data_IF_569261019121
#
_entry.id   IF_569261019121
#
_cell.length_a   1.000
_cell.length_b   1.000
_cell.length_c   1.000
_cell.angle_alpha   90.00
_cell.angle_beta   90.00
_cell.angle_gamma   90.00
#
_symmetry.space_group_name_H-M   'P 1'
#
loop_
_entity.id
_entity.type
_entity.pdbx_description
1 polymer ?
#
# COMPACT_ATOMS: atom_id res chain seq x y z
N UNK A 1 42.88 -28.23 61.96
CA UNK A 1 41.67 -28.79 61.94
C UNK A 1 40.90 -27.61 62.09
N UNK A 2 41.09 -26.41 63.23
CA UNK A 2 39.77 -26.10 63.43
C UNK A 2 39.04 -25.05 61.95
N UNK A 3 39.57 -24.88 61.08
CA UNK A 3 39.03 -24.08 59.66
C UNK A 3 38.01 -25.60 59.22
N UNK A 4 38.95 -26.78 59.14
CA UNK A 4 38.03 -27.94 58.18
C UNK A 4 36.57 -27.71 59.72
N UNK A 5 36.49 -28.25 60.80
CA UNK A 5 36.01 -28.55 61.35
C UNK A 5 34.25 -27.36 61.62
N UNK A 6 34.56 -25.78 61.13
CA UNK A 6 33.81 -24.48 60.73
C UNK A 6 33.60 -24.92 59.80
N UNK A 7 34.21 -25.56 58.64
CA UNK A 7 33.47 -25.23 56.95
C UNK A 7 32.56 -26.61 57.37
N UNK A 8 32.91 -27.48 57.92
CA UNK A 8 32.15 -28.92 57.90
C UNK A 8 30.76 -28.51 58.54
N UNK A 9 30.56 -27.65 59.54
CA UNK A 9 29.62 -27.53 60.64
C UNK A 9 28.58 -26.23 59.86
N UNK A 10 29.18 -25.36 59.10
CA UNK A 10 28.52 -24.44 57.90
C UNK A 10 28.02 -25.53 56.55
N UNK A 11 28.62 -26.32 55.91
CA UNK A 11 27.83 -27.26 55.26
C UNK A 11 26.94 -27.88 55.67
N UNK A 12 26.83 -28.66 57.19
CA UNK A 12 25.95 -29.60 58.04
C UNK A 12 24.84 -28.31 57.79
N UNK A 13 24.81 -27.09 58.69
CA UNK A 13 23.81 -26.24 59.13
C UNK A 13 22.95 -26.11 57.69
N UNK A 14 23.80 -25.61 56.97
CA UNK A 14 23.22 -25.18 55.25
C UNK A 14 22.28 -26.88 54.94
N UNK A 15 22.99 -27.15 54.64
CA UNK A 15 22.12 -28.77 54.55
C UNK A 15 21.11 -28.98 55.08
N UNK A 16 20.80 -28.80 56.70
CA UNK A 16 19.22 -28.67 57.44
C UNK A 16 18.63 -28.04 57.40
N UNK A 17 19.08 -26.67 56.74
CA UNK A 17 18.01 -25.45 56.61
C UNK A 17 17.50 -25.95 55.21
N UNK A 18 18.09 -26.53 54.04
CA UNK A 18 17.92 -26.84 52.79
C UNK A 18 16.89 -28.07 52.87
N UNK A 19 16.81 -28.50 53.77
CA UNK A 19 16.10 -30.13 54.28
C UNK A 19 14.87 -29.77 55.62
N UNK A 20 14.96 -28.53 55.78
CA UNK A 20 13.36 -28.41 56.74
C UNK A 20 12.35 -28.75 55.74
N UNK A 21 11.05 -29.39 56.62
CA UNK A 21 9.59 -29.15 56.23
C UNK A 21 9.04 -27.49 55.60
N UNK A 22 9.78 -26.80 56.07
CA UNK A 22 9.63 -25.21 55.47
C UNK A 22 10.12 -25.18 54.14
N UNK A 23 10.99 -25.56 54.05
CA UNK A 23 11.68 -25.24 53.02
C UNK A 23 11.34 -26.11 51.54
N UNK A 24 11.03 -27.20 51.86
CA UNK A 24 10.64 -28.65 51.19
C UNK A 24 9.29 -27.88 50.80
N UNK A 25 8.44 -27.77 51.37
CA UNK A 25 7.06 -27.41 51.24
C UNK A 25 6.94 -25.91 50.60
N UNK A 26 7.62 -25.03 50.28
CA UNK A 26 8.18 -24.00 49.94
C UNK A 26 8.26 -24.40 48.22
N UNK A 27 9.14 -24.60 47.90
CA UNK A 27 9.68 -25.59 46.93
C UNK A 27 8.87 -26.21 46.52
N UNK A 28 8.11 -26.71 47.01
CA UNK A 28 6.82 -27.94 46.18
C UNK A 28 5.67 -27.06 45.80
N UNK A 29 5.10 -25.91 47.09
CA UNK A 29 4.09 -25.45 46.03
C UNK A 29 5.08 -24.13 44.98
N UNK A 30 5.80 -23.84 45.20
CA UNK A 30 6.45 -23.11 43.93
C UNK A 30 6.36 -24.33 42.46
N UNK A 31 7.04 -25.61 42.80
CA UNK A 31 6.58 -26.78 41.74
C UNK A 31 5.10 -26.59 41.24
N UNK A 32 3.96 -26.68 42.20
CA UNK A 32 3.07 -26.69 41.99
C UNK A 32 2.18 -25.86 41.13
N UNK A 33 2.72 -24.41 41.51
CA UNK A 33 2.21 -23.18 40.78
C UNK A 33 2.69 -23.13 39.35
N UNK A 34 4.06 -23.72 39.12
CA UNK A 34 5.22 -23.54 38.00
C UNK A 34 4.67 -24.58 36.87
N UNK A 35 4.40 -25.80 37.16
CA UNK A 35 3.72 -27.05 36.38
C UNK A 35 2.15 -26.43 35.76
N UNK A 36 1.67 -25.91 36.10
CA UNK A 36 0.47 -26.06 35.01
C UNK A 36 0.57 -24.13 34.20
N UNK A 37 1.42 -23.21 35.20
CA UNK A 37 1.88 -22.40 33.94
C UNK A 37 2.42 -22.81 32.69
N UNK A 38 3.73 -23.40 33.16
CA UNK A 38 4.30 -23.63 31.84
C UNK A 38 3.40 -25.28 31.25
N UNK A 39 2.35 -25.71 31.83
CA UNK A 39 1.74 -26.48 30.54
C UNK A 39 0.68 -25.82 30.12
N UNK A 40 0.21 -24.96 30.63
CA UNK A 40 -0.82 -23.66 29.76
C UNK A 40 0.10 -22.95 28.74
N UNK A 41 1.17 -22.19 29.21
CA UNK A 41 2.05 -21.67 27.92
C UNK A 41 2.38 -22.79 26.96
N UNK A 42 2.61 -24.02 27.29
CA UNK A 42 3.26 -25.19 26.13
C UNK A 42 1.56 -25.08 25.37
N UNK A 43 0.64 -25.40 26.01
CA UNK A 43 -0.88 -25.14 25.17
C UNK A 43 -0.79 -23.96 24.40
N UNK A 44 -0.86 -22.97 24.85
CA UNK A 44 -0.88 -21.75 23.89
C UNK A 44 -0.11 -21.63 22.78
N UNK A 45 1.12 -22.15 22.76
CA UNK A 45 2.10 -22.11 21.95
C UNK A 45 2.16 -22.93 20.94
N UNK A 46 1.86 -24.20 21.22
CA UNK A 46 1.19 -25.15 19.67
C UNK A 46 -0.21 -24.57 19.67
N UNK A 47 -1.29 -23.96 20.04
CA UNK A 47 -2.47 -23.53 19.66
C UNK A 47 -1.84 -22.54 18.33
N UNK A 48 -0.83 -21.78 18.77
CA UNK A 48 -0.64 -20.44 17.76
C UNK A 48 0.26 -21.29 16.69
N UNK A 49 1.31 -21.89 16.97
CA UNK A 49 1.62 -22.91 15.73
C UNK A 49 0.48 -23.62 14.54
N UNK A 50 -0.11 -24.32 15.57
CA UNK A 50 -1.29 -25.10 14.84
C UNK A 50 -2.10 -24.10 13.98
N UNK A 51 -2.53 -23.19 14.36
CA UNK A 51 -3.70 -21.56 13.62
C UNK A 51 -3.00 -20.95 12.87
N UNK A 52 -1.34 -20.90 12.66
CA UNK A 52 -0.51 -19.49 11.96
C UNK A 52 -0.87 -20.11 10.51
N UNK A 53 -0.52 -21.32 9.84
CA UNK A 53 -0.87 -21.47 8.18
C UNK A 53 -2.16 -20.78 7.92
N UNK A 54 -2.62 -20.86 8.68
CA UNK A 54 -4.54 -20.21 8.18
C UNK A 54 -4.45 -18.52 7.82
N UNK A 55 -3.41 -18.07 8.51
CA UNK A 55 -3.20 -16.77 8.52
C UNK A 55 -2.17 -16.19 7.52
N UNK A 56 -1.60 -16.87 7.43
CA UNK A 56 0.20 -17.28 6.37
C UNK A 56 -0.50 -16.85 4.95
N UNK A 57 0.43 -15.79 3.93
CA UNK A 57 0.01 -15.57 2.38
C UNK A 57 1.63 -15.55 1.89
N UNK A 58 1.57 -16.39 0.78
CA UNK A 58 3.08 -16.36 0.44
C UNK A 58 2.99 -14.95 -0.62
N UNK A 59 4.34 -14.45 -0.88
CA UNK A 59 4.57 -13.49 -1.77
C UNK A 59 4.38 -13.85 -3.17
N UNK A 60 3.98 -12.92 -3.61
CA UNK A 60 3.26 -12.96 -5.40
C UNK A 60 4.63 -11.90 -6.14
N UNK A 61 5.40 -12.51 -6.80
CA UNK A 61 6.21 -11.62 -7.65
C UNK A 61 5.60 -11.05 -8.59
N UNK A 62 6.40 -9.71 -9.14
CA UNK A 62 6.11 -9.01 -9.81
C UNK A 62 6.03 -9.62 -11.53
N UNK A 63 5.33 -9.32 -12.59
CA UNK A 63 5.33 -10.25 -13.26
C UNK A 63 4.99 -9.28 -14.90
N UNK A 64 5.54 -9.44 -15.93
CA UNK A 64 4.53 -9.01 -17.47
C UNK A 64 3.28 -10.04 -17.83
N UNK A 65 2.29 -9.33 -17.53
CA UNK A 65 0.65 -10.11 -17.72
C UNK A 65 0.86 -10.03 -19.41
N UNK A 66 0.05 -10.61 -20.10
CA UNK A 66 -0.28 -10.42 -22.09
C UNK A 66 -1.02 -9.58 -21.67
N UNK A 67 -1.80 -9.30 -21.21
CA UNK A 67 -2.93 -8.35 -21.24
C UNK A 67 -2.83 -6.79 -20.07
N UNK A 68 -2.64 -7.01 -19.21
CA UNK A 68 -2.10 -5.86 -17.54
C UNK A 68 -0.88 -5.04 -17.94
N UNK A 69 0.10 -5.99 -18.82
CA UNK A 69 1.52 -5.39 -18.51
C UNK A 69 2.15 -5.48 -17.33
N UNK A 70 2.78 -4.20 -16.88
CA UNK A 70 3.30 -5.25 -16.01
C UNK A 70 2.55 -5.11 -14.42
N UNK A 71 2.62 -6.01 -13.88
CA UNK A 71 1.96 -6.09 -12.53
C UNK A 71 3.08 -5.98 -11.34
N UNK A 72 2.54 -5.30 -10.25
CA UNK A 72 3.48 -5.26 -8.80
C UNK A 72 3.51 -6.77 -8.29
N UNK A 73 4.48 -6.84 -7.96
CA UNK A 73 5.24 -7.66 -6.42
C UNK A 73 3.41 -7.77 -5.41
N UNK A 74 3.52 -8.67 -4.87
CA UNK A 74 2.67 -7.65 -3.66
C UNK A 74 3.36 -8.97 -2.41
N UNK A 75 3.95 -8.79 -1.24
CA UNK A 75 4.29 -9.21 -0.37
C UNK A 75 3.65 -9.86 0.29
N UNK A 76 4.21 -11.19 1.03
CA UNK A 76 3.44 -12.39 1.79
C UNK A 76 4.02 -12.10 3.27
N UNK A 77 3.09 -12.75 4.14
CA UNK A 77 2.93 -12.58 6.05
C UNK A 77 3.14 -13.99 6.12
N UNK A 78 4.09 -14.09 7.37
CA UNK A 78 4.49 -15.02 7.92
C UNK A 78 3.79 -14.65 9.52
N UNK A 79 3.39 -15.24 10.39
CA UNK A 79 3.02 -15.36 11.61
C UNK A 79 4.67 -15.06 13.06
N UNK A 80 4.98 -14.30 13.15
CA UNK A 80 5.63 -14.28 14.25
C UNK A 80 4.88 -14.93 15.57
N UNK A 81 5.38 -15.96 15.56
CA UNK A 81 5.22 -17.11 16.54
C UNK A 81 5.54 -16.36 18.17
N UNK A 82 6.45 -16.09 17.87
CA UNK A 82 7.49 -15.57 19.48
C UNK A 82 6.45 -14.53 19.64
N UNK A 83 6.58 -13.40 18.84
CA UNK A 83 5.88 -12.07 19.33
C UNK A 83 4.20 -12.04 19.28
N UNK A 84 3.79 -13.14 18.87
CA UNK A 84 2.49 -13.30 19.06
C UNK A 84 2.07 -14.14 20.33
N UNK A 85 2.58 -15.16 20.77
CA UNK A 85 3.01 -15.62 22.14
C UNK A 85 3.01 -14.63 23.32
N UNK A 86 3.97 -13.67 23.07
CA UNK A 86 4.26 -12.21 23.88
C UNK A 86 2.93 -11.67 24.17
N UNK A 87 2.74 -11.54 23.20
CA UNK A 87 0.99 -10.77 23.16
C UNK A 87 -0.15 -11.36 23.94
N UNK A 88 -0.21 -12.70 23.45
CA UNK A 88 -0.94 -13.49 23.77
C UNK A 88 -0.73 -14.19 25.86
N UNK A 89 0.67 -14.30 26.10
CA UNK A 89 0.66 -14.92 26.80
C UNK A 89 -0.20 -14.65 28.33
N UNK A 90 -0.80 -13.09 28.66
CA UNK A 90 -1.53 -13.06 30.03
C UNK A 90 -2.44 -13.30 29.91
N UNK A 91 -3.05 -13.75 29.07
CA UNK A 91 -4.34 -14.06 28.66
C UNK A 91 -4.02 -15.95 28.51
N UNK A 92 -3.77 -16.37 28.60
CA UNK A 92 -2.94 -18.32 28.32
C UNK A 92 -3.89 -18.55 27.11
N UNK A 93 -4.53 -18.00 26.55
CA UNK A 93 -5.62 -18.17 25.23
C UNK A 93 -5.41 -17.55 23.65
N UNK A 94 -5.59 -18.77 22.39
CA UNK A 94 -5.19 -18.09 21.66
C UNK A 94 -6.50 -16.83 21.54
N UNK A 95 -5.71 -15.91 20.93
CA UNK A 95 -6.47 -14.69 19.78
C UNK A 95 -6.34 -13.90 18.63
N UNK A 96 -6.50 -14.62 17.12
CA UNK A 96 -6.43 -13.85 16.59
C UNK A 96 -6.09 -12.44 16.04
N UNK A 97 -6.58 -11.63 17.08
CA UNK A 97 -6.33 -10.17 17.14
C UNK A 97 -4.79 -9.72 17.29
N UNK A 98 -4.52 -10.52 18.09
CA UNK A 98 -3.16 -10.46 18.59
C UNK A 98 -2.02 -10.99 18.22
N UNK A 99 -2.11 -11.72 16.88
CA UNK A 99 -1.05 -12.20 15.96
C UNK A 99 -0.46 -11.19 15.72
N UNK A 100 0.86 -11.07 15.30
CA UNK A 100 1.47 -10.26 14.63
C UNK A 100 2.07 -10.91 13.20
N UNK A 101 2.95 -10.65 13.09
CA UNK A 101 2.90 -10.77 11.54
C UNK A 101 4.16 -9.65 10.90
N UNK A 102 4.84 -10.78 10.20
CA UNK A 102 6.23 -10.50 9.53
C UNK A 102 6.18 -10.50 8.15
N UNK A 103 6.47 -9.33 7.67
CA UNK A 103 6.41 -9.56 5.81
C UNK A 103 7.70 -10.10 5.45
N UNK A 104 7.19 -10.81 4.12
CA UNK A 104 8.02 -11.53 3.30
C UNK A 104 7.91 -11.16 1.50
N UNK A 105 8.98 -10.43 1.41
CA UNK A 105 9.19 -9.73 0.45
C UNK A 105 9.02 -10.47 -1.29
N UNK A 106 8.41 -9.93 -2.02
CA UNK A 106 9.35 -10.78 -3.67
C UNK A 106 10.19 -10.78 -3.89
N UNK A 107 10.52 -11.56 -4.44
CA UNK A 107 12.20 -11.92 -5.21
C UNK A 107 12.16 -11.33 -6.50
N UNK A 108 11.13 -10.73 -6.97
CA UNK A 108 11.07 -10.29 -8.76
C UNK A 108 9.83 -8.77 -8.05
N UNK A 109 11.01 -7.59 -8.14
CA UNK A 109 9.76 -6.48 -7.85
C UNK A 109 9.18 -5.65 -9.19
N UNK A 110 8.45 -4.64 -9.20
CA UNK A 110 8.11 -3.86 -10.39
C UNK A 110 9.44 -3.16 -11.04
N UNK A 111 10.49 -2.24 -10.24
CA UNK A 111 11.18 -2.22 -11.47
C UNK A 111 12.45 -3.21 -11.61
N UNK A 112 12.38 -4.55 -11.27
CA UNK A 112 13.04 -5.26 -12.26
C UNK A 112 12.85 -5.61 -13.19
N UNK A 113 11.49 -5.30 -13.84
CA UNK A 113 10.55 -5.63 -14.79
C UNK A 113 11.42 -4.82 -16.29
N UNK A 114 11.45 -5.25 -17.46
CA UNK A 114 11.69 -4.59 -18.62
C UNK A 114 10.61 -3.58 -18.48
N UNK A 115 10.97 -2.51 -19.03
CA UNK A 115 9.68 -0.80 -19.29
C UNK A 115 8.69 -1.43 -19.91
N UNK A 116 7.54 -1.55 -19.32
CA UNK A 116 6.20 -1.48 -19.83
C UNK A 116 5.39 -0.93 -18.95
N UNK A 117 4.04 -0.48 -19.63
CA UNK A 117 3.10 0.31 -19.05
C UNK A 117 2.35 -0.89 -17.92
N UNK A 118 1.82 0.31 -17.22
CA UNK A 118 0.94 -0.20 -15.97
C UNK A 118 -0.59 0.10 -15.77
N UNK A 119 -1.35 -1.17 -15.82
CA UNK A 119 -2.50 -0.80 -16.34
C UNK A 119 -3.08 -1.04 -14.49
N UNK A 120 -2.30 -1.92 -13.84
CA UNK A 120 -3.47 -1.97 -12.47
C UNK A 120 -2.28 -2.46 -11.53
N UNK A 121 -2.88 -2.27 -10.29
CA UNK A 121 -2.01 -2.70 -8.84
C UNK A 121 -2.51 -4.39 -8.98
N UNK A 122 -1.77 -5.01 -7.95
CA UNK A 122 -1.82 -6.12 -7.69
C UNK A 122 -3.31 -6.86 -7.84
N UNK A 123 -3.48 -7.84 -7.98
CA UNK A 123 -5.26 -8.71 -8.05
C UNK A 123 -5.56 -8.91 -6.79
N UNK A 124 -4.80 -9.23 -5.85
CA UNK A 124 -5.53 -9.52 -4.82
C UNK A 124 -4.57 -8.11 -3.59
N UNK A 125 -4.19 -6.96 -4.07
CA UNK A 125 -4.48 -5.88 -2.99
C UNK A 125 -5.91 -5.18 -3.56
N UNK A 126 -6.46 -4.86 -1.42
CA UNK A 126 -8.07 -4.40 -1.88
C UNK A 126 -7.72 -3.16 -1.62
N UNK A 127 -7.37 -2.63 -2.85
CA UNK A 127 -7.18 -1.30 -2.92
C UNK A 127 -7.62 -0.80 -4.31
N UNK A 128 -7.91 0.41 -4.48
CA UNK A 128 -7.97 1.40 -6.36
C UNK A 128 -7.42 2.42 -5.87
N UNK A 129 -7.15 2.97 -7.28
CA UNK A 129 -6.44 4.65 -7.10
C UNK A 129 -7.15 5.27 -8.35
N UNK A 130 -7.52 6.67 -8.11
CA UNK A 130 -7.96 8.11 -8.65
C UNK A 130 -6.94 8.25 -9.57
N UNK A 131 -6.57 8.19 -10.85
CA UNK A 131 -5.91 8.47 -11.81
C UNK A 131 -6.98 10.09 -12.24
N UNK A 132 -6.77 11.77 -12.19
CA UNK A 132 -7.00 12.67 -12.18
C UNK A 132 -6.34 13.17 -13.34
N UNK A 133 -6.73 13.10 -15.00
CA UNK A 133 -5.92 13.63 -15.96
C UNK A 133 -6.45 15.32 -16.22
N UNK A 134 -5.21 16.21 -15.68
CA UNK A 134 -5.75 17.66 -15.97
C UNK A 134 -4.98 18.57 -16.77
N UNK A 135 -5.81 18.75 -17.89
CA UNK A 135 -5.88 19.59 -18.84
C UNK A 135 -6.64 20.80 -18.60
N UNK A 136 -7.29 20.62 -18.37
CA UNK A 136 -8.56 21.45 -18.01
C UNK A 136 -9.40 21.55 -16.73
N UNK A 137 -10.73 22.26 -16.81
CA UNK A 137 -11.70 21.85 -15.39
C UNK A 137 -11.72 22.39 -14.65
N UNK A 138 -10.59 23.55 -14.71
CA UNK A 138 -9.96 24.55 -12.95
C UNK A 138 -11.14 24.72 -11.99
N UNK A 139 -12.57 25.03 -12.62
CA UNK A 139 -13.80 25.38 -11.97
C UNK A 139 -13.85 23.80 -11.08
N UNK A 140 -13.90 23.04 -11.13
CA UNK A 140 -13.93 21.72 -10.53
C UNK A 140 -13.03 21.01 -9.55
N UNK A 141 -11.92 21.24 -9.92
CA UNK A 141 -10.78 20.67 -8.71
C UNK A 141 -11.20 21.87 -7.23
N UNK A 142 -11.50 22.34 -6.64
CA UNK A 142 -11.61 22.81 -5.59
C UNK A 142 -12.94 21.91 -4.67
N UNK A 143 -13.91 21.50 -5.52
CA UNK A 143 -14.99 21.24 -5.16
C UNK A 143 -14.18 19.59 -4.82
N UNK A 144 -13.58 18.75 -6.10
CA UNK A 144 -13.12 17.70 -6.31
C UNK A 144 -11.89 17.50 -4.58
N UNK A 145 -11.38 18.22 -4.96
CA UNK A 145 -9.98 17.92 -3.55
C UNK A 145 -10.89 18.53 -1.97
N UNK A 146 -11.90 19.22 -1.87
CA UNK A 146 -12.73 18.95 -0.83
C UNK A 146 -13.56 17.82 -0.23
N UNK A 147 -14.34 16.91 -1.54
CA UNK A 147 -14.97 16.11 -1.25
C UNK A 147 -13.61 14.90 -0.92
N UNK A 148 -12.20 14.54 -1.49
CA UNK A 148 -11.26 14.26 -1.43
C UNK A 148 -10.92 14.18 -0.02
N UNK A 149 -10.40 15.49 0.44
CA UNK A 149 -10.69 15.64 1.83
C UNK A 149 -11.60 15.49 2.75
N UNK A 150 -12.70 14.98 2.72
CA UNK A 150 -13.74 14.92 3.51
C UNK A 150 -13.83 13.41 3.74
N UNK A 151 -13.50 12.50 2.41
CA UNK A 151 -13.38 11.27 2.80
C UNK A 151 -11.94 10.61 3.35
N UNK A 152 -10.85 11.66 3.73
CA UNK A 152 -9.86 11.34 3.47
C UNK A 152 -9.21 10.59 2.44
N UNK A 153 -9.24 10.54 1.56
CA UNK A 153 -8.70 10.04 0.23
C UNK A 153 -7.97 10.85 -0.41
N UNK A 154 -6.67 10.02 -0.51
CA UNK A 154 -5.40 10.66 -1.70
C UNK A 154 -5.86 9.92 -3.03
N UNK A 155 -5.52 10.66 -4.28
CA UNK A 155 -5.59 10.85 -5.48
C UNK A 155 -4.09 11.16 -6.25
N UNK A 156 -3.73 10.46 -7.80
CA UNK A 156 -2.76 11.05 -8.35
C UNK A 156 -3.47 12.37 -9.78
N UNK A 157 -2.75 12.98 -9.44
CA UNK A 157 -3.28 13.67 -10.36
C UNK A 157 -2.09 14.24 -11.43
N UNK A 158 -2.71 13.76 -12.73
CA UNK A 158 -1.61 13.79 -13.70
C UNK A 158 -1.58 15.20 -14.75
N UNK A 159 -1.13 16.17 -14.31
CA UNK A 159 -0.71 17.29 -14.83
C UNK A 159 -0.45 18.15 -15.99
N UNK A 160 -0.82 18.28 -17.24
CA UNK A 160 -0.60 18.66 -18.32
C UNK A 160 0.42 19.99 -18.13
N UNK A 161 1.61 20.24 -19.10
CA UNK A 161 2.25 21.33 -18.72
C UNK A 161 2.06 22.46 -19.04
N UNK A 162 1.30 22.71 -20.10
CA UNK A 162 0.71 24.03 -20.43
C UNK A 162 -0.37 24.73 -19.37
N UNK A 163 -0.99 23.57 -18.75
CA UNK A 163 -1.83 23.81 -17.86
C UNK A 163 -1.55 24.62 -16.12
N UNK A 164 -0.20 23.67 -16.39
CA UNK A 164 0.71 23.79 -14.88
C UNK A 164 1.33 25.32 -15.21
N UNK A 165 1.55 25.60 -16.42
CA UNK A 165 2.47 27.10 -16.56
C UNK A 165 1.41 28.15 -16.48
N UNK A 166 -0.08 27.85 -16.78
CA UNK A 166 -1.06 28.68 -16.93
C UNK A 166 -1.55 28.94 -15.20
N UNK A 167 -1.62 27.84 -14.93
CA UNK A 167 -2.09 27.74 -13.40
C UNK A 167 -1.21 27.20 -12.29
N UNK A 168 -0.07 27.94 -12.03
CA UNK A 168 0.59 27.12 -10.85
C UNK A 168 0.44 26.96 -9.37
N UNK A 169 -0.79 28.10 -9.22
CA UNK A 169 -1.49 28.16 -7.72
C UNK A 169 -2.34 26.75 -7.75
N UNK A 170 -2.78 26.55 -8.52
CA UNK A 170 -3.82 25.32 -8.82
C UNK A 170 -2.78 24.29 -8.70
N UNK A 171 -1.91 23.80 -9.51
CA UNK A 171 -1.19 22.95 -9.12
C UNK A 171 -0.50 22.89 -7.99
N UNK A 172 -0.17 23.20 -7.55
CA UNK A 172 0.64 23.94 -6.01
C UNK A 172 -0.96 23.48 -4.72
N UNK A 173 -1.63 24.10 -5.22
CA UNK A 173 -3.41 23.54 -4.46
C UNK A 173 -3.05 21.94 -4.11
N UNK A 174 -3.18 21.50 -5.39
CA UNK A 174 -2.90 19.99 -5.29
C UNK A 174 -2.14 19.06 -4.21
N UNK A 175 -0.93 19.85 -4.96
CA UNK A 175 0.34 18.90 -3.56
C UNK A 175 0.07 19.72 -2.14
N UNK A 176 -0.47 20.35 -2.13
CA UNK A 176 -0.68 21.09 -0.50
C UNK A 176 -1.84 20.18 0.00
N UNK A 177 -2.84 20.03 -0.64
CA UNK A 177 -3.80 19.09 -0.34
C UNK A 177 -3.66 17.48 0.16
N UNK A 178 -2.72 17.35 -0.14
CA UNK A 178 -1.48 15.61 0.04
C UNK A 178 -1.84 14.82 -0.96
N UNK A 179 -2.19 15.26 -2.17
CA UNK A 179 -2.43 14.34 -3.61
C UNK A 179 -1.55 13.89 -3.78
N UNK A 180 -0.85 12.90 -5.31
CA UNK A 180 0.85 12.60 -5.59
C UNK A 180 -0.13 13.52 -7.27
N UNK A 181 1.15 14.25 -7.90
CA UNK A 181 1.15 14.40 -9.14
C UNK A 181 2.14 13.63 -9.86
N UNK A 182 1.64 13.76 -11.08
CA UNK A 182 2.56 13.20 -12.12
C UNK A 182 2.36 13.67 -13.09
N UNK A 183 3.13 13.43 -14.43
CA UNK A 183 3.00 14.08 -15.59
C UNK A 183 2.35 13.91 -16.64
N UNK A 184 1.69 14.68 -17.57
CA UNK A 184 0.49 14.69 -18.61
C UNK A 184 1.10 14.88 -19.86
N UNK A 185 2.59 15.11 -20.39
CA UNK A 185 2.78 15.49 -20.98
C UNK A 185 2.69 17.28 -21.60
N UNK A 186 3.01 17.97 -21.93
CA UNK A 186 3.40 19.48 -22.33
C UNK A 186 2.45 19.52 -22.60
N UNK A 187 2.10 19.56 -23.72
CA UNK A 187 1.28 19.98 -25.04
C UNK A 187 -0.28 19.03 -25.59
N UNK A 188 0.12 17.65 -24.49
CA UNK A 188 -1.29 16.75 -25.09
C UNK A 188 -1.29 16.21 -26.32
N UNK A 189 0.20 16.37 -26.70
CA UNK A 189 -0.12 15.42 -28.12
C UNK A 189 -0.49 13.69 -28.26
N UNK A 190 -0.66 13.27 -29.26
CA UNK A 190 -0.21 11.63 -29.46
C UNK A 190 0.60 11.41 -29.66
N UNK A 191 1.04 10.55 -28.23
CA UNK A 191 2.67 9.95 -27.83
C UNK A 191 2.82 8.89 -28.83
N UNK A 192 1.67 8.34 -29.17
CA UNK A 192 2.33 7.31 -30.32
C UNK A 192 2.79 7.75 -31.60
N UNK A 193 2.36 8.70 -32.43
CA UNK A 193 2.89 9.87 -33.44
C UNK A 193 4.25 10.43 -33.20
N UNK A 194 4.69 10.34 -31.93
CA UNK A 194 6.32 11.42 -31.74
C UNK A 194 7.24 10.45 -32.04
N UNK A 195 8.52 10.81 -32.61
CA UNK A 195 9.52 10.38 -32.21
C UNK A 195 10.61 10.27 -30.75
N UNK A 196 11.15 9.38 -30.49
CA UNK A 196 11.46 9.31 -29.19
C UNK A 196 12.04 10.37 -28.48
N UNK A 197 12.81 11.29 -29.25
CA UNK A 197 13.23 12.72 -29.38
C UNK A 197 12.39 13.52 -29.25
N UNK A 198 11.07 13.71 -29.51
CA UNK A 198 9.69 14.48 -29.35
C UNK A 198 9.29 14.18 -28.03
N UNK A 199 8.74 12.60 -27.74
CA UNK A 199 8.50 12.19 -26.67
C UNK A 199 9.01 12.99 -24.87
N UNK A 200 10.61 12.47 -25.54
CA UNK A 200 11.05 12.75 -24.29
C UNK A 200 11.24 14.19 -23.79
N UNK A 201 11.23 14.68 -24.99
CA UNK A 201 10.97 16.72 -25.18
C UNK A 201 9.91 17.26 -24.06
N UNK A 202 8.31 16.38 -24.42
CA UNK A 202 7.48 16.29 -24.11
C UNK A 202 7.48 16.06 -22.18
N UNK A 203 7.85 15.43 -22.17
CA UNK A 203 7.88 14.77 -20.57
C UNK A 203 9.07 15.41 -19.74
N UNK A 204 9.85 15.74 -20.30
CA UNK A 204 11.19 16.81 -19.47
C UNK A 204 10.40 17.89 -19.42
N UNK A 205 10.62 18.52 -20.17
CA UNK A 205 9.61 20.39 -19.94
C UNK A 205 8.65 19.90 -19.24
N UNK A 206 7.65 18.90 -19.13
CA UNK A 206 6.21 18.99 -18.21
C UNK A 206 6.61 18.59 -16.67
N UNK A 207 8.02 17.77 -16.68
CA UNK A 207 8.88 17.49 -15.23
C UNK A 207 9.33 18.88 -14.52
N UNK A 208 10.19 19.47 -15.55
CA UNK A 208 10.81 20.78 -14.83
C UNK A 208 9.45 21.50 -14.61
N UNK A 209 8.65 22.30 -15.16
CA UNK A 209 7.68 22.72 -15.19
C UNK A 209 6.65 22.66 -14.12
N UNK A 210 6.61 21.35 -13.31
CA UNK A 210 5.83 20.59 -12.20
C UNK A 210 6.60 20.87 -10.93
N UNK A 211 7.77 20.70 -11.08
CA UNK A 211 8.88 20.62 -10.36
C UNK A 211 9.76 21.98 -9.37
N UNK A 212 9.23 23.04 -11.08
CA UNK A 212 9.65 24.53 -10.77
C UNK A 212 7.76 25.46 -9.98
N UNK A 213 7.01 24.22 -10.23
CA UNK A 213 5.77 24.99 -9.75
C UNK A 213 5.37 24.41 -8.12
N UNK A 214 5.74 23.37 -7.79
CA UNK A 214 5.04 22.78 -6.90
C UNK A 214 6.08 22.18 -6.04
N UNK A 215 7.72 22.27 -6.09
CA UNK A 215 8.73 21.28 -6.02
C UNK A 215 8.78 19.99 -5.43
N UNK A 216 7.89 19.34 -6.37
CA UNK A 216 7.64 17.73 -6.41
C UNK A 216 8.29 17.22 -8.11
N UNK A 217 9.10 16.43 -7.96
CA UNK A 217 9.88 15.23 -9.16
C UNK A 217 8.79 14.40 -9.02
N UNK A 218 8.09 14.37 -10.57
CA UNK A 218 7.22 13.57 -11.26
C UNK A 218 8.28 12.15 -11.43
N UNK A 219 7.68 11.17 -10.70
CA UNK A 219 8.05 9.34 -11.56
C UNK A 219 7.51 9.09 -11.62
N UNK A 220 5.95 9.34 -11.91
CA UNK A 220 4.64 8.70 -13.26
C UNK A 220 4.22 9.60 -14.27
N UNK A 221 4.19 9.04 -15.17
CA UNK A 221 4.26 9.70 -16.44
C UNK A 221 2.60 9.16 -17.11
N UNK A 222 1.34 9.13 -17.15
CA UNK A 222 0.28 9.27 -17.95
C UNK A 222 0.07 9.73 -19.26
N UNK A 223 0.25 8.79 -20.35
CA UNK A 223 0.34 9.45 -21.87
C UNK A 223 -1.12 9.97 -22.25
N UNK A 224 -1.16 10.99 -22.85
CA UNK A 224 -2.76 11.59 -23.60
C UNK A 224 -3.05 10.74 -24.26
N UNK A 225 -4.88 10.66 -23.76
CA UNK A 225 -5.80 9.79 -24.46
C UNK A 225 -5.24 8.07 -24.29
N UNK A 226 -4.15 8.12 -23.49
CA UNK A 226 -4.30 6.54 -23.36
C UNK A 226 -3.01 6.25 -24.66
N UNK A 227 -2.50 7.22 -25.47
CA UNK A 227 -1.94 7.01 -26.52
C UNK A 227 -0.23 6.76 -26.29
N UNK A 228 0.25 5.67 -26.47
CA UNK A 228 1.48 5.27 -26.77
C UNK A 228 2.38 4.46 -27.46
N UNK A 229 3.04 3.98 -28.06
CA UNK A 229 4.15 3.17 -28.55
C UNK A 229 5.55 2.64 -27.65
N UNK A 230 6.06 1.22 -27.88
CA UNK A 230 7.26 1.12 -27.33
C UNK A 230 8.52 1.92 -26.69
N UNK A 231 8.93 2.85 -27.54
CA UNK A 231 9.18 4.01 -27.79
C UNK A 231 9.25 4.98 -26.71
N UNK A 232 7.41 5.52 -26.52
CA UNK A 232 7.40 6.47 -25.91
C UNK A 232 7.44 5.98 -24.22
N UNK A 233 7.27 4.26 -24.00
CA UNK A 233 7.42 3.59 -22.82
C UNK A 233 8.70 3.31 -22.00
N UNK A 234 9.78 3.43 -23.29
CA UNK A 234 11.42 3.44 -22.99
C UNK A 234 11.97 4.57 -22.51
N UNK A 235 11.20 5.64 -23.33
CA UNK A 235 12.08 6.73 -22.73
C UNK A 235 11.76 7.16 -21.51
N UNK A 236 9.76 7.03 -21.04
CA UNK A 236 9.58 7.27 -19.69
C UNK A 236 10.10 6.73 -18.55
N UNK A 237 10.85 5.39 -18.74
CA UNK A 237 11.59 4.58 -18.20
C UNK A 237 12.94 5.07 -17.93
N UNK A 238 13.66 5.68 -19.08
CA UNK A 238 14.89 6.19 -18.81
C UNK A 238 15.26 7.58 -18.20
N UNK A 239 14.12 7.98 -18.09
CA UNK A 239 14.04 9.00 -17.41
C UNK A 239 13.53 8.66 -16.00
N UNK A 240 13.35 7.58 -15.98
CA UNK A 240 13.03 7.05 -14.13
C UNK A 240 11.41 7.25 -13.44
N UNK A 241 10.41 6.94 -14.53
CA UNK A 241 9.36 7.34 -14.50
C UNK A 241 8.31 6.01 -14.93
N UNK A 242 7.40 6.16 -14.53
CA UNK A 242 6.48 4.52 -14.56
C UNK A 242 5.46 5.06 -15.60
N UNK A 243 5.53 4.26 -16.49
CA UNK A 243 3.98 4.66 -17.72
C UNK A 243 2.62 3.71 -16.94
N UNK A 244 1.84 4.91 -16.87
CA UNK A 244 0.93 4.69 -16.19
C UNK A 244 -0.25 4.76 -16.86
N UNK A 245 -1.14 3.76 -16.80
CA UNK A 245 -2.48 3.72 -17.93
C UNK A 245 -3.79 3.32 -16.52
N UNK A 246 -5.23 2.59 -17.42
CA UNK A 246 -6.37 2.62 -15.91
C UNK A 246 -6.63 1.30 -16.72
N UNK A 247 -7.97 0.98 -15.88
CA UNK A 247 -8.47 -0.23 -15.99
C UNK A 247 -10.06 0.06 -16.13
N UNK A 248 -10.07 1.25 -15.20
CA UNK A 248 -11.77 1.71 -15.32
C UNK A 248 -11.56 2.95 -16.02
N UNK A 249 -12.19 3.42 -17.06
CA UNK A 249 -12.98 4.59 -17.38
C UNK A 249 -14.23 5.35 -17.34
N UNK A 250 -13.91 6.29 -16.62
CA UNK A 250 -15.63 7.22 -16.05
C UNK A 250 -15.95 7.48 -17.54
N UNK A 251 -15.52 7.96 -18.75
CA UNK A 251 -15.87 8.38 -19.64
C UNK A 251 -17.13 9.69 -19.35
N UNK A 252 -16.13 10.32 -18.21
CA UNK A 252 -16.67 11.61 -17.91
C UNK A 252 -16.87 12.78 -18.67
N UNK A 253 -15.78 12.94 -20.06
CA UNK A 253 -15.59 14.10 -20.85
C UNK A 253 -16.92 13.55 -22.08
N UNK A 254 -17.85 12.91 -22.08
CA UNK A 254 -18.98 12.56 -22.65
C UNK A 254 -19.91 13.41 -21.77
N UNK A 255 -19.73 13.51 -20.65
CA UNK A 255 -20.99 14.65 -19.67
C UNK A 255 -22.00 13.78 -19.34
N UNK A 256 -21.79 12.47 -19.44
CA UNK A 256 -22.68 11.34 -18.62
C UNK A 256 -23.42 11.91 -17.01
N UNK A 257 -24.99 11.37 -16.97
CA UNK A 257 -25.56 11.64 -15.38
C UNK A 257 -24.85 11.47 -14.31
N UNK A 258 -24.33 11.44 -13.36
CA UNK A 258 -23.52 11.08 -12.27
C UNK A 258 -23.87 9.47 -12.20
N UNK A 259 -25.52 9.22 -12.08
CA UNK A 259 -25.58 7.54 -11.88
C UNK A 259 -24.86 6.88 -13.05
N UNK A 260 -25.32 7.08 -14.15
CA UNK A 260 -24.32 6.48 -15.22
C UNK A 260 -23.00 6.44 -15.32
N UNK A 261 -22.33 7.50 -14.93
CA UNK A 261 -20.73 7.21 -14.63
C UNK A 261 -20.85 6.40 -13.50
N UNK A 262 -21.12 6.52 -11.79
CA UNK A 262 -21.33 5.61 -11.24
C UNK A 262 -21.46 4.12 -11.18
N UNK A 263 -22.29 4.06 -11.97
CA UNK A 263 -22.64 2.15 -12.25
C UNK A 263 -21.50 1.83 -13.65
N UNK A 264 -21.04 2.43 -14.25
CA UNK A 264 -20.11 2.31 -15.10
C UNK A 264 -18.65 2.06 -14.32
N UNK A 265 -18.57 2.73 -13.38
CA UNK A 265 -17.32 2.64 -12.08
C UNK A 265 -17.35 1.01 -11.61
N UNK A 266 -18.58 1.36 -11.04
CA UNK A 266 -18.76 0.27 -9.88
C UNK A 266 -19.26 -0.99 -10.54
N UNK A 267 -19.63 -1.29 -12.10
CA UNK A 267 -19.69 -2.37 -12.66
C UNK A 267 -18.46 -3.01 -12.95
N UNK A 268 -17.15 -2.11 -13.09
CA UNK A 268 -16.07 -2.86 -13.22
C UNK A 268 -15.03 -2.57 -12.58
N UNK A 269 -15.24 -2.38 -11.59
CA UNK A 269 -14.07 -1.85 -10.46
C UNK A 269 -13.82 -3.22 -9.36
N UNK A 270 -12.66 -3.12 -9.18
CA UNK A 270 -12.32 -4.26 -8.49
C UNK A 270 -10.46 -4.63 -8.10
N UNK A 271 -10.13 -5.18 -6.99
CA UNK A 271 -8.67 -4.99 -6.24
C UNK A 271 -8.05 -5.18 -7.29
N UNK A 272 -7.22 -3.56 -7.46
CA UNK A 272 -5.76 -3.18 -8.13
C UNK A 272 -6.34 -2.16 -9.10
N UNK A 273 -7.50 -1.90 -9.23
CA UNK A 273 -8.35 -0.75 -10.62
C UNK A 273 -7.76 0.07 -10.02
N UNK A 274 -7.20 0.81 -11.59
CA UNK A 274 -7.15 2.49 -11.62
C UNK A 274 -7.93 2.90 -12.35
N UNK A 275 -8.74 4.08 -11.76
CA UNK A 275 -10.09 4.85 -12.60
C UNK A 275 -9.50 5.71 -12.93
N UNK A 276 -9.79 5.60 -14.26
CA UNK A 276 -9.24 7.41 -15.06
C UNK A 276 -10.45 8.17 -14.95
N UNK A 277 -10.32 9.41 -14.57
CA UNK A 277 -11.56 10.85 -14.03
C UNK A 277 -10.36 12.23 -14.75
N UNK A 278 -11.24 13.22 -14.60
CA UNK A 278 -10.92 14.32 -15.01
C UNK A 278 -11.55 15.42 -14.77
N UNK A 279 -11.53 16.87 -14.20
CA UNK A 279 -12.24 17.94 -13.30
C UNK A 279 -13.20 18.25 -14.56
N UNK A 280 -14.64 17.43 -14.35
CA UNK A 280 -15.63 17.74 -14.69
C UNK A 280 -16.78 17.63 -13.94
N UNK A 281 -18.13 18.60 -14.46
CA UNK A 281 -18.94 18.55 -13.90
C UNK A 281 -19.63 16.92 -13.43
N UNK A 282 -19.41 16.27 -14.29
CA UNK A 282 -20.20 14.66 -14.05
C UNK A 282 -19.09 13.98 -12.64
N UNK A 283 -17.82 14.37 -12.82
CA UNK A 283 -16.80 13.47 -11.78
C UNK A 283 -17.79 14.38 -10.61
N UNK A 284 -17.43 15.60 -10.35
CA UNK A 284 -17.31 16.54 -8.99
C UNK A 284 -18.55 16.14 -8.50
N UNK A 285 -19.89 16.00 -9.13
CA UNK A 285 -21.55 15.39 -8.84
C UNK A 285 -21.17 14.09 -8.62
N UNK A 286 -20.18 12.91 -9.30
CA UNK A 286 -20.39 11.81 -8.37
C UNK A 286 -19.10 11.06 -7.46
N UNK A 287 -18.56 11.89 -7.27
CA UNK A 287 -16.96 11.78 -6.60
C UNK A 287 -17.01 11.55 -4.92
N UNK A 288 -18.52 12.34 -4.22
CA UNK A 288 -18.74 11.97 -2.73
C UNK A 288 -19.23 10.04 -2.84
N UNK A 289 -20.33 10.25 -3.47
CA UNK A 289 -21.12 8.85 -3.81
C UNK A 289 -19.96 8.04 -4.12
N UNK A 290 -19.57 7.80 -5.29
CA UNK A 290 -18.29 7.21 -5.46
C UNK A 290 -17.25 6.47 -4.65
N UNK A 291 -16.87 7.71 -4.29
CA UNK A 291 -16.02 7.02 -2.82
C UNK A 291 -16.84 6.44 -1.32
N UNK A 292 -17.67 6.38 -1.34
CA UNK A 292 -18.37 5.76 -0.35
C UNK A 292 -18.83 4.54 -0.47
N UNK A 293 -19.42 4.06 -2.07
CA UNK A 293 -19.68 2.95 -2.61
C UNK A 293 -18.33 2.01 -3.06
N UNK A 294 -17.12 2.39 -3.10
CA UNK A 294 -16.16 2.14 -3.19
C UNK A 294 -15.67 1.18 -1.75
N UNK A 295 -16.00 2.44 -0.34
CA UNK A 295 -15.45 2.19 0.14
C UNK A 295 -16.46 0.93 1.19
N UNK A 296 -17.85 0.76 0.79
CA UNK A 296 -18.24 -0.43 1.09
C UNK A 296 -18.06 -1.43 0.52
N UNK A 297 -17.52 -2.02 -0.69
CA UNK A 297 -17.04 -2.63 -1.44
C UNK A 297 -15.16 -3.58 -0.76
N UNK A 298 -15.22 -2.67 1.27
CA UNK A 298 -13.82 -2.71 1.50
C UNK A 298 -12.46 -2.19 0.73
N UNK A 299 -12.51 -1.67 -0.27
CA UNK A 299 -11.56 -1.53 -1.15
C UNK A 299 -11.26 0.21 -0.32
N UNK A 300 -9.61 0.05 0.02
CA UNK A 300 -9.06 1.41 0.06
C UNK A 300 -8.97 2.21 -1.10
N UNK A 301 -9.00 3.44 -0.75
CA UNK A 301 -8.69 4.35 -2.25
C UNK A 301 -7.16 5.01 -1.76
N UNK A 302 -6.45 5.25 -2.92
CA UNK A 302 -5.22 6.07 -1.97
C UNK A 302 -4.46 6.97 -3.89
N UNK A 303 -3.03 6.98 -3.64
CA UNK A 303 -2.84 7.36 -5.07
C UNK A 303 -2.27 6.38 -5.92
N UNK A 304 -1.55 6.10 -6.71
CA UNK A 304 -1.21 5.26 -7.52
C UNK A 304 0.40 5.01 -7.08
N UNK A 305 1.25 5.03 -6.47
CA UNK A 305 2.25 4.78 -5.57
C UNK A 305 1.55 3.93 -4.53
N UNK A 306 0.94 4.39 -3.99
CA UNK A 306 0.29 3.10 -2.60
C UNK A 306 -0.08 1.93 -3.30
N UNK A 307 -1.17 2.68 -4.28
CA UNK A 307 -1.35 0.98 -4.96
C UNK A 307 -0.22 0.00 -5.72
N UNK A 308 0.55 0.66 -6.08
CA UNK A 308 1.89 0.10 -6.36
C UNK A 308 2.82 -0.17 -5.84
N UNK A 309 2.79 0.12 -4.03
CA UNK A 309 3.50 -0.67 -3.43
C UNK A 309 3.23 -1.84 -3.15
N UNK A 310 4.19 -2.52 -2.85
CA UNK A 310 4.11 -4.03 -2.59
C UNK A 310 4.10 -4.62 -0.92
N UNK A 311 3.47 -3.85 -0.63
CA UNK A 311 3.26 -4.01 1.04
C UNK A 311 2.03 -4.25 0.59
N UNK A 312 1.74 -5.68 1.71
CA UNK A 312 0.52 -6.13 2.24
C UNK A 312 -0.55 -5.51 2.83
N UNK A 313 -1.35 -4.98 2.89
CA UNK A 313 -2.70 -4.84 3.43
C UNK A 313 -3.23 -5.57 4.57
N UNK A 314 -2.88 -5.39 5.41
CA UNK A 314 -3.45 -6.26 6.04
C UNK A 314 -5.10 -5.88 7.33
N UNK A 315 -6.09 -6.75 7.36
CA UNK A 315 -6.92 -6.57 7.75
C UNK A 315 -7.76 -6.46 9.58
#
# INVERSE_FOLDING_TARGET
MKKVLILSLICFTAWMVVNTSIVNNYISGMKDKALPAAKESNSLLESIKKNAPTYEKPPSDAKIDRVWKAIPGYSGVKVDIAASFKNMKKQGVFDEKKLVFTEIKPKVHLNDLPASPIYKGHPDKPMVSFIINVAWGNEYLSDMLATLKRHNVSASFFLEGNWVKKNPELAKMIVSAGHEVGNHSYSHPDMAKLTAAQAREQIVKTNEIIEAATEVKCNLFGPPSGSYRDETVKVANELKMKTIMWTVDTVDWKKPSPDVLINRVMGKIDNGSMVLMHPTESTAASLDRLITLIKQRHLKIGTVSDLLNEERILK
#
